data_IF_401731749186
#
_entry.id   IF_401731749186
#
_cell.length_a   1.000
_cell.length_b   1.000
_cell.length_c   1.000
_cell.angle_alpha   90.00
_cell.angle_beta   90.00
_cell.angle_gamma   90.00
#
_symmetry.space_group_name_H-M   'P 1'
#
loop_
_entity.id
_entity.type
_entity.pdbx_description
1 polymer ?
#
# COMPACT_ATOMS: atom_id res chain seq x y z
N UNK A 1 53.68 -6.70 -25.45
CA UNK A 1 54.37 -6.34 -26.07
C UNK A 1 54.68 -4.63 -25.74
N UNK A 2 55.92 -4.09 -25.54
CA UNK A 2 56.20 -2.66 -25.32
C UNK A 2 56.07 -1.97 -27.09
N UNK A 3 55.16 -0.64 -26.60
CA UNK A 3 56.31 0.58 -27.23
C UNK A 3 55.49 1.40 -27.06
N UNK A 4 55.95 2.61 -26.53
CA UNK A 4 55.99 3.90 -26.47
C UNK A 4 56.46 4.49 -27.57
N UNK A 5 56.38 6.03 -27.43
CA UNK A 5 56.82 6.84 -28.35
C UNK A 5 56.49 7.18 -29.62
N UNK A 6 56.11 8.43 -30.38
CA UNK A 6 55.98 9.83 -29.50
C UNK A 6 56.02 10.97 -31.29
N UNK A 7 56.16 11.71 -30.26
CA UNK A 7 56.08 13.15 -31.26
C UNK A 7 55.29 14.16 -31.93
N UNK A 8 55.21 15.37 -31.20
CA UNK A 8 54.99 16.85 -31.38
C UNK A 8 55.24 17.21 -32.89
N UNK A 9 54.19 18.03 -33.48
CA UNK A 9 54.48 18.89 -33.70
C UNK A 9 53.71 20.19 -33.67
N UNK A 10 54.07 21.43 -33.14
CA UNK A 10 53.10 23.22 -33.51
C UNK A 10 53.03 23.38 -34.65
N UNK A 11 51.77 24.14 -34.58
CA UNK A 11 51.73 25.41 -35.51
C UNK A 11 50.39 26.10 -34.74
N UNK A 12 51.34 27.08 -34.29
CA UNK A 12 50.26 28.81 -34.36
C UNK A 12 50.09 29.15 -35.50
N UNK A 13 48.52 29.58 -34.93
CA UNK A 13 47.96 31.04 -35.89
C UNK A 13 46.91 31.88 -35.27
N UNK A 14 47.27 32.99 -34.83
CA UNK A 14 46.82 34.25 -33.99
C UNK A 14 45.82 34.74 -35.48
N UNK A 15 44.31 35.37 -35.02
CA UNK A 15 43.86 35.75 -35.76
C UNK A 15 42.39 35.75 -35.54
N UNK A 16 42.22 36.40 -34.68
CA UNK A 16 41.14 37.89 -34.39
C UNK A 16 39.76 37.86 -35.14
N UNK A 17 38.58 38.13 -34.62
CA UNK A 17 37.45 38.96 -34.26
C UNK A 17 35.98 37.76 -34.82
N UNK A 18 35.16 37.82 -33.63
CA UNK A 18 34.06 38.58 -33.46
C UNK A 18 32.82 38.17 -34.61
N UNK A 19 32.15 37.72 -34.07
CA UNK A 19 30.86 38.00 -34.52
C UNK A 19 29.51 37.10 -33.77
N UNK A 20 28.92 38.29 -32.98
CA UNK A 20 27.90 37.85 -32.03
C UNK A 20 26.89 37.46 -32.99
N UNK A 21 26.41 36.05 -33.01
CA UNK A 21 25.34 35.22 -33.43
C UNK A 21 24.19 35.15 -32.33
N UNK A 22 23.33 35.87 -31.63
CA UNK A 22 21.82 35.36 -30.99
C UNK A 22 21.49 34.28 -31.20
N UNK A 23 21.75 32.97 -30.72
CA UNK A 23 21.37 31.42 -30.53
C UNK A 23 20.29 32.18 -29.17
N UNK A 24 18.48 31.68 -29.59
CA UNK A 24 18.08 31.70 -28.62
C UNK A 24 18.30 30.08 -28.30
N UNK A 25 19.05 30.06 -26.81
CA UNK A 25 18.97 28.71 -26.33
C UNK A 25 17.30 29.09 -25.91
N UNK A 26 16.65 27.98 -26.26
CA UNK A 26 15.55 27.15 -25.17
C UNK A 26 16.13 26.81 -24.31
N UNK A 27 16.23 27.61 -23.23
CA UNK A 27 16.22 26.83 -21.55
C UNK A 27 15.23 26.32 -21.28
N UNK A 28 14.96 24.64 -21.66
CA UNK A 28 14.01 23.95 -20.70
C UNK A 28 14.38 24.94 -19.48
N UNK A 29 13.04 24.73 -18.65
CA UNK A 29 12.82 25.35 -17.39
C UNK A 29 13.46 24.53 -16.67
N UNK A 30 14.70 24.62 -16.43
CA UNK A 30 15.43 24.06 -14.95
C UNK A 30 14.47 23.98 -14.21
N UNK A 31 13.93 23.86 -13.43
CA UNK A 31 13.21 23.62 -12.18
C UNK A 31 14.35 23.42 -11.43
N UNK A 32 14.83 24.26 -10.69
CA UNK A 32 15.71 24.38 -9.94
C UNK A 32 15.11 23.58 -8.49
N UNK A 33 15.66 22.14 -8.48
CA UNK A 33 15.18 21.43 -7.02
C UNK A 33 15.51 22.54 -6.48
N UNK A 34 15.16 22.68 -5.26
CA UNK A 34 15.44 23.59 -4.30
C UNK A 34 16.32 22.52 -3.35
N UNK A 35 17.20 22.50 -3.14
CA UNK A 35 17.79 21.74 -1.92
C UNK A 35 17.29 19.66 -2.29
N UNK A 36 18.75 19.21 -2.40
CA UNK A 36 19.04 17.70 -2.76
C UNK A 36 18.99 17.25 -0.93
N UNK A 37 18.90 18.17 0.25
CA UNK A 37 19.29 17.66 1.15
C UNK A 37 17.84 16.73 1.48
N UNK A 38 17.84 15.48 0.95
CA UNK A 38 17.25 14.54 2.05
C UNK A 38 17.50 14.78 3.69
N UNK A 39 16.22 15.10 3.95
CA UNK A 39 16.44 15.36 5.72
C UNK A 39 16.09 14.03 6.25
N UNK A 40 17.40 14.05 7.16
CA UNK A 40 17.10 12.92 8.20
C UNK A 40 15.68 12.61 8.69
N UNK A 41 14.66 11.74 8.20
CA UNK A 41 13.67 11.65 8.44
C UNK A 41 13.29 10.74 9.82
N UNK A 42 12.45 11.10 10.98
CA UNK A 42 12.69 10.48 11.84
C UNK A 42 12.02 9.36 12.08
N UNK A 43 12.01 8.05 12.39
CA UNK A 43 11.17 6.99 12.07
C UNK A 43 10.03 7.21 12.73
N UNK A 44 8.71 6.80 12.28
CA UNK A 44 7.57 6.71 13.03
C UNK A 44 7.64 5.32 14.49
N UNK A 45 7.39 5.98 15.34
CA UNK A 45 7.68 5.06 16.26
C UNK A 45 6.15 4.23 17.22
N UNK A 46 5.35 4.58 16.09
CA UNK A 46 4.25 4.00 16.83
C UNK A 46 4.40 2.45 16.17
N UNK A 47 4.08 1.95 17.16
CA UNK A 47 4.29 0.30 17.13
C UNK A 47 2.67 -0.42 16.24
N UNK A 48 1.51 -0.12 16.56
CA UNK A 48 0.31 -0.51 15.65
C UNK A 48 0.93 0.23 13.82
N UNK A 49 1.13 0.98 13.96
CA UNK A 49 1.72 1.82 12.47
C UNK A 49 2.90 0.82 11.94
N UNK A 50 3.53 0.66 12.74
CA UNK A 50 4.62 -0.07 12.54
C UNK A 50 4.30 -1.48 11.60
N UNK A 51 3.60 -2.26 12.77
CA UNK A 51 2.84 -3.50 12.55
C UNK A 51 1.82 -3.34 11.04
N UNK A 52 1.30 -2.83 11.05
CA UNK A 52 0.05 -2.81 9.54
C UNK A 52 1.38 -2.28 8.72
N UNK A 53 2.07 -1.30 8.65
CA UNK A 53 2.57 -1.02 7.32
C UNK A 53 3.93 -2.14 6.82
N UNK A 54 4.47 -2.26 7.96
CA UNK A 54 5.50 -3.40 7.20
C UNK A 54 5.30 -4.85 7.32
N UNK A 55 4.26 -5.40 8.08
CA UNK A 55 4.10 -7.14 8.50
C UNK A 55 2.73 -7.08 7.44
N UNK A 56 1.28 -6.55 7.42
CA UNK A 56 0.22 -6.85 6.77
C UNK A 56 0.10 -7.34 5.66
N UNK A 57 -0.85 -8.04 5.50
CA UNK A 57 -1.41 -8.67 3.94
C UNK A 57 -2.40 -7.38 3.65
N UNK A 58 -2.37 -6.75 2.49
CA UNK A 58 -3.15 -5.60 2.04
C UNK A 58 -4.11 -6.06 0.86
N UNK A 59 -5.44 -5.74 1.14
CA UNK A 59 -6.39 -6.05 0.11
C UNK A 59 -7.11 -4.97 -0.24
N UNK A 60 -7.22 -4.13 -1.18
CA UNK A 60 -7.73 -3.30 -2.36
C UNK A 60 -8.49 -3.80 -2.55
N UNK A 61 -10.06 -2.88 -1.54
CA UNK A 61 -11.52 -3.28 -1.88
C UNK A 61 -12.20 -2.60 -2.89
N UNK A 62 -11.40 -1.81 -3.59
CA UNK A 62 -12.32 -0.94 -4.81
C UNK A 62 -11.65 -2.01 -5.87
N UNK A 63 -10.22 -2.53 -6.43
CA UNK A 63 -10.10 -3.31 -7.31
C UNK A 63 -10.84 -4.71 -7.63
N UNK A 64 -11.60 -4.97 -6.03
CA UNK A 64 -12.78 -6.07 -6.45
C UNK A 64 -14.10 -5.67 -7.59
N UNK A 65 -14.57 -6.98 -7.62
CA UNK A 65 -15.71 -6.65 -8.51
C UNK A 65 -16.91 -5.96 -7.88
N UNK A 66 -17.41 -5.18 -8.41
CA UNK A 66 -18.50 -4.28 -8.25
C UNK A 66 -17.81 -3.14 -7.35
N UNK A 67 -16.58 -2.64 -7.28
CA UNK A 67 -16.20 -1.69 -5.89
C UNK A 67 -15.85 -0.56 -6.84
N UNK A 68 -15.79 -0.49 -8.22
CA UNK A 68 -15.29 0.53 -8.72
C UNK A 68 -16.23 1.54 -9.11
N UNK A 69 -17.74 1.57 -8.83
CA UNK A 69 -18.49 2.26 -8.37
C UNK A 69 -18.86 3.09 -7.16
N UNK A 70 -18.15 2.84 -6.28
CA UNK A 70 -17.96 3.61 -4.84
C UNK A 70 -17.42 4.84 -5.18
N UNK A 71 -17.93 5.66 -4.42
CA UNK A 71 -17.03 7.11 -3.86
C UNK A 71 -16.25 7.00 -2.75
N UNK A 72 -15.85 5.86 -2.33
CA UNK A 72 -15.03 5.49 -0.80
C UNK A 72 -13.84 4.53 -1.22
N UNK A 73 -12.86 5.14 -1.18
CA UNK A 73 -11.46 4.68 -1.14
C UNK A 73 -11.50 3.68 -0.07
N UNK A 74 -11.11 2.49 -0.10
CA UNK A 74 -11.41 1.48 0.78
C UNK A 74 -9.65 0.29 0.71
N UNK A 75 -9.10 0.42 2.09
CA UNK A 75 -8.23 -0.65 2.29
C UNK A 75 -8.24 -1.81 3.25
N UNK A 76 -8.49 -3.27 3.50
CA UNK A 76 -8.21 -3.93 4.14
C UNK A 76 -6.95 -4.23 4.92
N UNK A 77 -6.55 -4.08 5.79
CA UNK A 77 -5.01 -4.68 5.97
C UNK A 77 -5.41 -6.04 7.45
N UNK A 78 -4.88 -7.06 7.22
CA UNK A 78 -4.42 -7.67 8.00
C UNK A 78 -3.14 -8.11 8.59
N UNK A 79 -2.91 -8.06 10.00
CA UNK A 79 -1.76 -7.88 10.85
C UNK A 79 -2.01 -9.52 11.00
N UNK A 80 -0.41 -10.09 11.07
CA UNK A 80 -0.65 -11.33 11.24
C UNK A 80 -0.23 -11.56 12.95
N UNK A 81 -0.91 -12.46 13.48
CA UNK A 81 -1.07 -12.88 14.83
C UNK A 81 -0.10 -14.28 15.01
N UNK A 82 1.01 -14.23 15.35
CA UNK A 82 1.36 -15.70 16.17
C UNK A 82 0.88 -15.95 17.33
N UNK A 83 0.75 -17.78 16.96
CA UNK A 83 0.34 -18.41 18.49
C UNK A 83 1.14 -19.50 18.80
N UNK A 84 0.32 -20.41 19.04
CA UNK A 84 0.45 -21.91 19.38
C UNK A 84 -0.30 -22.65 18.54
N UNK A 85 -0.98 -22.43 17.50
CA UNK A 85 -1.64 -23.05 16.99
C UNK A 85 -1.41 -23.78 15.87
N UNK A 86 0.02 -23.50 15.43
CA UNK A 86 1.00 -24.46 14.86
C UNK A 86 1.98 -25.26 15.36
N UNK A 87 2.58 -26.12 15.78
CA UNK A 87 3.72 -26.35 16.77
C UNK A 87 4.76 -26.40 15.62
N UNK A 88 5.70 -25.49 16.36
CA UNK A 88 7.54 -25.04 16.07
C UNK A 88 7.08 -24.41 14.56
N UNK A 89 6.40 -23.94 14.15
CA UNK A 89 6.08 -23.02 12.50
C UNK A 89 6.12 -21.21 13.08
N UNK A 90 6.31 -20.55 12.18
CA UNK A 90 6.09 -19.06 12.10
C UNK A 90 4.41 -18.60 11.21
N UNK A 91 3.69 -19.74 11.19
CA UNK A 91 2.48 -19.59 9.95
C UNK A 91 1.54 -18.62 11.82
N UNK A 92 1.09 -17.33 10.99
CA UNK A 92 0.00 -17.15 11.69
C UNK A 92 -1.09 -18.05 11.88
N UNK A 93 -1.38 -17.67 13.27
CA UNK A 93 -2.78 -18.42 13.79
C UNK A 93 -4.09 -17.63 13.47
N UNK A 94 -4.13 -16.21 13.68
CA UNK A 94 -5.25 -15.04 13.21
C UNK A 94 -4.53 -13.98 12.27
N UNK A 95 -5.33 -13.26 11.93
CA UNK A 95 -5.14 -11.71 12.06
C UNK A 95 -5.87 -10.73 12.51
N UNK A 96 -5.02 -9.55 12.83
CA UNK A 96 -5.73 -8.22 13.44
C UNK A 96 -5.76 -7.49 12.21
N UNK A 97 -7.41 -7.27 12.08
CA UNK A 97 -7.88 -6.38 10.66
C UNK A 97 -8.27 -5.44 11.11
N UNK A 98 -7.58 -4.33 10.13
CA UNK A 98 -8.03 -2.88 9.98
C UNK A 98 -8.50 -2.46 9.02
N UNK A 99 -9.99 -1.65 8.71
CA UNK A 99 -10.57 -0.87 7.19
C UNK A 99 -9.73 0.25 7.63
N UNK A 100 -9.20 0.73 6.14
CA UNK A 100 -9.18 2.14 6.26
C UNK A 100 -10.19 2.75 5.00
N UNK A 101 -11.27 3.93 5.22
CA UNK A 101 -12.19 4.43 4.12
C UNK A 101 -12.07 5.83 4.39
N UNK A 102 -11.56 6.13 2.78
CA UNK A 102 -11.54 7.58 2.86
C UNK A 102 -12.32 7.93 1.54
N UNK A 103 -12.77 9.14 1.69
CA UNK A 103 -13.53 9.89 0.27
C UNK A 103 -12.42 9.96 -1.01
N UNK A 104 -13.52 10.13 -1.85
CA UNK A 104 -12.47 11.18 -3.51
C UNK A 104 -12.89 12.38 -3.44
N UNK A 105 -12.94 13.02 -2.62
CA UNK A 105 -13.34 14.77 -2.58
C UNK A 105 -11.85 15.56 -2.37
N UNK A 106 -11.91 17.17 -2.15
CA UNK A 106 -11.03 17.77 -2.25
C UNK A 106 -10.11 17.73 -0.98
N UNK A 107 -11.00 17.63 0.36
CA UNK A 107 -10.73 17.55 1.60
C UNK A 107 -11.29 16.16 2.03
N UNK A 108 -10.50 15.25 1.33
CA UNK A 108 -10.97 13.83 1.90
C UNK A 108 -11.53 13.24 3.73
N UNK A 109 -12.83 13.30 3.78
CA UNK A 109 -12.90 12.70 5.45
C UNK A 109 -11.97 10.99 5.26
N UNK A 110 -11.56 10.25 6.44
CA UNK A 110 -10.81 9.59 6.36
C UNK A 110 -10.90 9.20 7.64
N UNK A 111 -11.09 7.41 7.66
CA UNK A 111 -11.17 6.94 9.17
C UNK A 111 -10.84 5.33 8.82
N UNK A 112 -10.18 4.90 9.96
CA UNK A 112 -9.46 3.38 10.14
C UNK A 112 -9.98 2.91 11.26
N UNK A 113 -10.89 1.81 11.06
CA UNK A 113 -11.72 0.87 11.89
C UNK A 113 -11.02 -0.46 11.94
N UNK A 114 -11.19 -0.34 13.48
CA UNK A 114 -10.68 -1.65 13.85
C UNK A 114 -11.12 -2.92 14.17
N UNK A 115 -11.14 -3.60 13.11
CA UNK A 115 -12.57 -5.16 12.98
C UNK A 115 -12.45 -5.98 13.85
N UNK A 116 -10.81 -5.95 14.85
CA UNK A 116 -10.47 -7.25 15.58
C UNK A 116 -9.89 -8.06 15.05
N UNK A 117 -9.17 -9.10 16.46
CA UNK A 117 -8.98 -10.06 15.93
C UNK A 117 -9.44 -11.41 15.37
N UNK A 118 -9.27 -11.76 14.43
CA UNK A 118 -9.98 -13.42 13.93
C UNK A 118 -8.95 -14.00 12.90
N UNK A 119 -9.58 -15.23 12.73
CA UNK A 119 -8.69 -16.31 11.72
C UNK A 119 -8.13 -16.12 10.50
N UNK A 120 -8.74 -15.94 9.37
CA UNK A 120 -8.56 -15.55 8.21
C UNK A 120 -10.16 -15.06 7.17
N UNK A 121 -10.09 -13.91 7.18
CA UNK A 121 -10.88 -13.58 5.41
C UNK A 121 -10.86 -13.78 4.36
N UNK A 122 -11.38 -14.84 3.94
CA UNK A 122 -10.59 -15.56 2.66
C UNK A 122 -11.45 -14.87 1.59
N UNK A 123 -12.78 -14.44 1.94
CA UNK A 123 -13.53 -13.88 0.95
C UNK A 123 -14.12 -12.75 1.32
N UNK A 124 -13.81 -11.27 0.42
CA UNK A 124 -14.93 -10.38 0.57
C UNK A 124 -15.50 -10.04 -0.89
N UNK A 125 -17.22 -9.75 -0.95
CA UNK A 125 -17.44 -9.44 -2.06
C UNK A 125 -18.63 -8.17 -2.14
N UNK A 126 -18.86 -7.29 -2.67
CA UNK A 126 -19.30 -6.14 -3.07
C UNK A 126 -20.98 -6.94 -3.36
N UNK A 127 -21.94 -6.19 -2.22
CA UNK A 127 -23.77 -7.02 -2.18
C UNK A 127 -23.63 -5.60 -3.02
N UNK A 128 -24.07 -4.33 -2.86
CA UNK A 128 -24.60 -3.35 -3.27
C UNK A 128 -23.67 -2.09 -3.29
N UNK A 129 -24.18 -1.14 -4.61
CA UNK A 129 -23.63 0.25 -4.11
C UNK A 129 -24.98 1.04 -3.86
N UNK A 130 -25.65 0.95 -3.56
CA UNK A 130 -27.28 1.93 -4.01
C UNK A 130 -26.98 3.23 -3.47
N UNK A 131 -26.05 3.42 -2.42
CA UNK A 131 -25.72 5.34 -2.58
C UNK A 131 -23.97 5.20 -2.65
N UNK A 132 -23.56 6.41 -3.29
CA UNK A 132 -22.47 6.03 -3.53
C UNK A 132 -21.18 6.47 -2.90
N UNK A 133 -21.64 6.88 -1.14
CA UNK A 133 -20.91 7.24 -0.17
C UNK A 133 -21.53 6.17 0.70
N UNK A 134 -21.67 4.69 0.63
CA UNK A 134 -21.90 3.77 1.28
C UNK A 134 -21.35 2.37 0.23
N UNK A 135 -21.08 1.39 1.23
CA UNK A 135 -20.41 0.47 0.87
C UNK A 135 -21.07 -0.32 1.52
N UNK A 136 -21.04 -2.09 0.98
CA UNK A 136 -22.11 -3.03 1.43
C UNK A 136 -21.72 -4.01 1.23
N UNK A 137 -20.57 -4.64 2.01
CA UNK A 137 -19.60 -5.98 1.83
C UNK A 137 -20.38 -7.29 2.59
N UNK A 138 -20.21 -8.66 2.08
CA UNK A 138 -20.70 -9.67 2.69
C UNK A 138 -18.82 -10.42 2.64
N UNK A 139 -18.81 -10.60 4.37
CA UNK A 139 -17.49 -11.06 4.32
C UNK A 139 -17.50 -12.60 5.16
N UNK A 140 -16.69 -13.59 4.49
CA UNK A 140 -16.64 -14.92 5.30
C UNK A 140 -15.56 -14.93 6.33
N UNK A 141 -15.47 -15.71 7.38
CA UNK A 141 -14.22 -15.51 8.65
C UNK A 141 -14.04 -16.88 8.43
N UNK A 142 -12.90 -17.38 8.84
CA UNK A 142 -12.76 -18.64 8.91
C UNK A 142 -11.94 -18.52 10.64
N UNK A 143 -11.89 -19.09 11.36
CA UNK A 143 -11.39 -19.05 13.05
C UNK A 143 -9.71 -19.28 12.91
N UNK A 144 -9.29 -19.79 11.73
CA UNK A 144 -8.14 -20.10 11.49
C UNK A 144 -7.96 -19.68 9.75
N UNK A 145 -6.46 -19.46 9.22
CA UNK A 145 -5.94 -19.20 8.25
C UNK A 145 -5.85 -20.41 7.65
N UNK A 146 -5.78 -20.70 6.69
CA UNK A 146 -5.64 -22.16 5.22
C UNK A 146 -4.51 -22.45 5.83
N UNK A 147 -3.61 -21.65 5.75
CA UNK A 147 -2.14 -21.78 6.11
C UNK A 147 -1.66 -22.71 7.18
N UNK A 148 -2.70 -22.44 8.55
CA UNK A 148 -2.58 -23.31 9.48
C UNK A 148 -3.33 -24.38 9.19
N UNK A 149 -4.41 -24.54 9.14
CA UNK A 149 -5.50 -25.51 9.22
C UNK A 149 -4.49 -26.63 8.12
N UNK A 150 -3.98 -25.97 7.09
CA UNK A 150 -3.02 -27.07 6.10
C UNK A 150 -1.67 -27.58 6.91
N UNK A 151 -1.39 -27.25 8.07
CA UNK A 151 -0.02 -27.35 8.56
C UNK A 151 -0.59 -28.44 10.08
N UNK A 152 -1.94 -27.94 10.78
CA UNK A 152 -2.02 -28.65 11.24
C UNK A 152 -3.59 -29.07 11.71
N UNK A 153 -3.65 -30.61 11.08
CA UNK A 153 -4.79 -31.35 10.89
C UNK A 153 -5.61 -31.71 12.80
N UNK A 154 -4.97 -31.27 13.20
CA UNK A 154 -5.68 -31.12 14.62
C UNK A 154 -6.99 -29.66 15.21
N UNK A 155 -6.61 -28.72 14.40
CA UNK A 155 -7.61 -27.59 13.54
C UNK A 155 -8.91 -27.88 12.75
N UNK A 156 -9.95 -27.51 13.55
CA UNK A 156 -11.00 -27.50 13.05
C UNK A 156 -11.70 -26.56 12.37
N UNK A 157 -11.99 -26.25 11.30
CA UNK A 157 -12.85 -24.65 10.57
C UNK A 157 -13.71 -24.64 11.22
N UNK A 158 -14.11 -22.97 11.50
CA UNK A 158 -15.94 -22.76 11.80
C UNK A 158 -15.30 -21.57 10.68
N UNK A 159 -16.71 -21.58 10.19
CA UNK A 159 -16.99 -20.48 8.94
C UNK A 159 -17.68 -20.02 9.39
N UNK A 160 -18.15 -18.62 9.93
CA UNK A 160 -18.39 -17.72 9.83
C UNK A 160 -19.13 -16.44 8.61
N UNK A 161 -20.48 -15.84 8.42
CA UNK A 161 -20.15 -15.07 7.33
C UNK A 161 -21.28 -13.88 8.33
N UNK A 162 -20.68 -12.77 7.39
CA UNK A 162 -21.20 -11.01 8.36
C UNK A 162 -21.54 -10.21 7.12
N UNK A 163 -22.59 -9.09 7.00
CA UNK A 163 -22.40 -8.15 6.33
C UNK A 163 -21.59 -6.90 7.06
N UNK A 164 -20.86 -5.91 6.07
CA UNK A 164 -20.52 -4.81 6.43
C UNK A 164 -21.21 -3.54 5.73
N UNK A 165 -21.70 -2.70 6.66
CA UNK A 165 -22.42 -1.80 6.10
C UNK A 165 -21.35 -0.61 6.59
N UNK A 166 -20.66 0.14 5.45
CA UNK A 166 -19.51 0.89 5.59
C UNK A 166 -19.91 2.38 5.53
N UNK A 167 -19.91 3.13 5.97
CA UNK A 167 -19.41 4.41 6.25
C UNK A 167 -18.12 5.52 6.14
N UNK A 168 -17.82 6.62 5.35
CA UNK A 168 -16.24 6.86 6.25
C UNK A 168 -16.40 7.18 7.64
N UNK A 169 -17.45 7.68 8.57
CA UNK A 169 -17.16 7.62 9.92
C UNK A 169 -18.16 6.87 10.54
N UNK A 170 -18.70 5.47 10.26
CA UNK A 170 -19.25 4.48 11.04
C UNK A 170 -18.97 3.09 10.43
N UNK A 171 -19.26 1.94 11.30
CA UNK A 171 -19.34 1.09 9.99
C UNK A 171 -20.04 -0.20 11.50
N UNK A 172 -20.82 -0.95 10.35
CA UNK A 172 -21.91 -1.56 11.03
C UNK A 172 -21.33 -3.22 10.64
N UNK A 173 -21.16 -4.49 11.70
CA UNK A 173 -20.76 -5.48 11.58
C UNK A 173 -22.35 -6.59 11.43
N UNK A 174 -22.59 -6.90 10.92
CA UNK A 174 -24.24 -7.72 11.29
C UNK A 174 -24.07 -9.19 10.81
N UNK A 175 -24.01 -10.20 11.66
CA UNK A 175 -24.23 -11.50 11.26
C UNK A 175 -25.02 -12.15 10.58
N UNK A 176 -25.24 -12.74 9.86
CA UNK A 176 -25.82 -13.79 8.85
C UNK A 176 -26.22 -14.91 9.46
#
# INVERSE_FOLDING_TARGET
>A
MKRESEKAALFAVMGLLSVAGCHPQMRSPVIALGSTDLQVVKGIADSAVAKTLCNSVVVDLNGLAGGDSSNLAMKLYGVPISGTCVPETQVPCAYDYYLAVSEYDEQPRQSVFHLGVVGEIPVLTWISVSEPDRATLRMTVTNFPQAALDSNPSLRPIVREYLLHIQVQDIAVVPL
#
